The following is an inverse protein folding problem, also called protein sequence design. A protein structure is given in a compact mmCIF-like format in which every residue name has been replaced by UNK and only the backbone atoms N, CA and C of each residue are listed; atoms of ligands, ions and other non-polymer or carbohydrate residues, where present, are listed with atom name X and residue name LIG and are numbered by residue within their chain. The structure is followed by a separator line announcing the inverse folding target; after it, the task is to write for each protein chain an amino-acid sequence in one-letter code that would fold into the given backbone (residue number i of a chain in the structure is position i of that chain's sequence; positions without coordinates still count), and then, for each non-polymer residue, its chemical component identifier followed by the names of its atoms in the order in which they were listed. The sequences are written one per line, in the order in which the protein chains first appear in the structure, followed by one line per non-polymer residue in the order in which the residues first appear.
data_IF_114359085641
#
_entry.id   IF_114359085641
#
_cell.length_a   1.000
_cell.length_b   1.000
_cell.length_c   1.000
_cell.angle_alpha   90.00
_cell.angle_beta   90.00
_cell.angle_gamma   90.00
#
_symmetry.space_group_name_H-M   'P 1'
#
loop_
_entity.id
_entity.type
_entity.pdbx_description
1 polymer ?
#
# COMPACT_ATOMS: atom_id res chain seq x y z
N UNK A 1 -62.52 -13.42 -0.82
CA UNK A 1 -62.53 -12.20 -1.98
C UNK A 1 -61.16 -12.75 -2.70
N UNK A 2 -61.23 -12.97 -4.46
CA UNK A 2 -60.42 -13.06 -4.72
C UNK A 2 -59.82 -12.09 -5.37
N UNK A 3 -58.39 -11.76 -5.20
CA UNK A 3 -57.83 -10.36 -5.81
C UNK A 3 -56.10 -11.39 -5.98
N UNK A 4 -56.14 -11.80 -7.39
CA UNK A 4 -55.62 -11.40 -8.07
C UNK A 4 -53.63 -11.14 -8.32
N UNK A 5 -53.51 -12.46 -9.08
CA UNK A 5 -51.58 -12.90 -9.57
C UNK A 5 -51.12 -11.66 -9.87
N UNK A 6 -50.01 -11.49 -8.93
CA UNK A 6 -48.87 -9.99 -9.57
C UNK A 6 -48.65 -10.72 -10.31
N UNK A 7 -48.49 -10.78 -12.18
CA UNK A 7 -47.30 -11.27 -13.33
C UNK A 7 -46.26 -11.33 -13.08
N UNK A 8 -45.19 -12.12 -13.20
CA UNK A 8 -44.29 -12.57 -13.16
C UNK A 8 -44.20 -12.41 -14.61
N UNK A 9 -43.60 -11.35 -15.08
CA UNK A 9 -43.19 -10.49 -16.46
C UNK A 9 -41.74 -11.31 -16.51
N UNK A 10 -41.41 -12.63 -16.85
CA UNK A 10 -39.95 -12.82 -17.62
C UNK A 10 -40.00 -11.84 -19.00
N UNK A 11 -39.23 -10.80 -18.93
CA UNK A 11 -39.07 -10.67 -20.53
C UNK A 11 -37.48 -10.93 -20.40
N UNK A 12 -37.00 -12.44 -21.31
CA UNK A 12 -36.08 -12.45 -21.79
C UNK A 12 -36.30 -11.97 -23.05
N UNK A 13 -35.37 -10.87 -23.19
CA UNK A 13 -34.88 -10.74 -24.69
C UNK A 13 -33.36 -10.56 -24.94
N UNK A 14 -32.50 -11.51 -25.51
CA UNK A 14 -31.31 -11.60 -25.86
C UNK A 14 -31.33 -10.73 -27.28
N UNK A 15 -30.28 -10.46 -27.40
CA UNK A 15 -29.61 -9.83 -29.21
C UNK A 15 -29.60 -8.58 -28.85
N UNK A 16 -28.62 -7.88 -28.61
CA UNK A 16 -27.58 -7.22 -29.96
C UNK A 16 -26.35 -6.77 -29.10
N UNK A 17 -24.81 -7.31 -29.48
CA UNK A 17 -23.66 -7.15 -29.31
C UNK A 17 -23.23 -5.65 -29.76
N UNK A 18 -23.25 -4.43 -28.62
CA UNK A 18 -21.78 -3.74 -28.99
C UNK A 18 -21.17 -3.15 -27.70
N UNK A 19 -20.04 -3.30 -27.75
CA UNK A 19 -18.56 -3.75 -27.19
C UNK A 19 -18.30 -2.07 -26.44
N UNK A 20 -18.72 -1.75 -25.21
CA UNK A 20 -17.47 -1.35 -24.22
C UNK A 20 -18.40 -1.20 -22.69
N UNK A 21 -16.78 -2.02 -22.06
CA UNK A 21 -17.20 -2.20 -21.07
C UNK A 21 -16.99 -1.18 -19.92
N UNK A 22 -18.07 -0.06 -19.70
CA UNK A 22 -18.23 0.78 -18.65
C UNK A 22 -19.21 0.23 -17.78
N UNK A 23 -18.43 -0.93 -17.15
CA UNK A 23 -18.67 -1.73 -15.71
C UNK A 23 -19.00 -0.24 -14.92
N UNK A 24 -19.99 0.23 -14.81
CA UNK A 24 -20.45 1.18 -13.68
C UNK A 24 -20.34 -0.06 -12.34
N UNK A 25 -19.12 -0.44 -11.84
CA UNK A 25 -18.89 -0.62 -10.23
C UNK A 25 -18.86 -0.30 -9.23
N UNK A 26 -20.00 -0.90 -8.05
CA UNK A 26 -19.71 0.25 -6.95
C UNK A 26 -18.91 1.18 -6.69
N UNK A 27 -19.71 2.52 -6.50
CA UNK A 27 -19.12 3.93 -5.49
C UNK A 27 -17.96 2.99 -4.38
N UNK A 28 -17.22 2.47 -4.74
CA UNK A 28 -16.39 2.15 -3.62
C UNK A 28 -15.94 3.57 -3.15
N UNK A 29 -15.97 3.74 -2.49
CA UNK A 29 -15.74 5.43 -1.65
C UNK A 29 -14.47 5.12 -1.40
N UNK A 30 -13.67 5.62 -2.56
CA UNK A 30 -12.06 6.38 -3.09
C UNK A 30 -12.54 7.42 -1.55
N UNK A 31 -11.63 6.98 -0.28
CA UNK A 31 -11.49 7.82 0.15
C UNK A 31 -9.96 9.31 -0.60
N UNK A 32 -10.58 9.88 -1.02
CA UNK A 32 -9.88 10.75 -1.43
C UNK A 32 -9.02 11.25 -0.85
N UNK A 33 -7.99 10.81 -0.64
CA UNK A 33 -6.65 10.83 0.42
C UNK A 33 -6.18 12.18 -0.19
N UNK A 34 -6.30 13.29 1.50
CA UNK A 34 -6.16 14.74 0.88
C UNK A 34 -4.72 15.32 0.56
N UNK A 35 -4.41 15.90 -0.74
CA UNK A 35 -3.12 16.29 -1.27
C UNK A 35 -2.04 16.20 -0.11
N UNK A 36 -1.94 17.31 0.80
CA UNK A 36 -1.25 16.91 2.06
C UNK A 36 -0.98 15.93 2.59
N UNK A 37 -1.92 14.70 2.95
CA UNK A 37 -1.51 13.28 3.39
C UNK A 37 -0.58 12.81 2.55
N UNK A 38 -0.27 13.08 1.06
CA UNK A 38 0.80 12.60 -0.05
C UNK A 38 2.18 13.07 0.36
N UNK A 39 1.98 14.46 0.61
CA UNK A 39 2.83 15.33 0.71
C UNK A 39 3.42 14.79 2.06
N UNK A 40 3.24 14.37 3.06
CA UNK A 40 3.83 14.39 4.57
C UNK A 40 4.38 12.97 4.41
N UNK A 41 3.59 11.93 3.72
CA UNK A 41 3.89 10.64 3.41
C UNK A 41 5.24 10.72 2.80
N UNK A 42 5.55 11.49 1.54
CA UNK A 42 6.56 11.69 1.06
C UNK A 42 7.80 12.32 1.48
N UNK A 43 7.67 12.89 2.74
CA UNK A 43 8.51 13.58 3.55
C UNK A 43 9.35 12.23 4.60
N UNK A 44 8.17 12.37 5.25
CA UNK A 44 8.97 10.50 6.18
C UNK A 44 9.21 9.89 5.17
N UNK A 45 8.99 9.42 4.04
CA UNK A 45 9.54 8.26 3.42
C UNK A 45 11.48 8.92 2.98
N UNK A 46 11.09 10.02 2.80
CA UNK A 46 12.65 10.97 2.67
C UNK A 46 13.12 10.99 3.78
N UNK A 47 13.22 10.89 4.86
CA UNK A 47 13.52 11.03 6.34
C UNK A 47 14.28 9.01 6.16
N UNK A 48 13.61 8.18 6.09
CA UNK A 48 13.79 6.96 6.32
C UNK A 48 15.04 6.84 4.46
N UNK A 49 14.81 7.21 3.74
CA UNK A 49 15.78 6.93 2.84
C UNK A 49 17.10 7.84 3.32
N UNK A 50 17.07 8.87 3.98
CA UNK A 50 18.16 9.89 4.27
C UNK A 50 19.11 9.16 5.47
N UNK A 51 18.64 8.03 6.70
CA UNK A 51 19.00 7.18 7.40
C UNK A 51 19.60 6.15 6.94
N UNK A 52 18.72 5.56 6.13
CA UNK A 52 19.63 4.30 5.58
C UNK A 52 20.32 4.90 4.65
N UNK A 53 20.48 5.75 3.31
CA UNK A 53 21.68 6.30 3.16
C UNK A 53 23.08 6.56 3.61
N UNK A 54 23.11 6.81 4.66
CA UNK A 54 24.22 7.19 5.72
C UNK A 54 25.03 6.16 6.15
N UNK A 55 24.21 4.76 6.39
CA UNK A 55 24.94 3.16 6.69
C UNK A 55 24.95 2.69 5.19
N UNK A 56 24.16 2.95 4.18
CA UNK A 56 23.99 1.84 2.73
C UNK A 56 24.64 2.52 1.75
N UNK A 57 25.15 2.52 1.31
CA UNK A 57 25.55 3.00 -0.29
C UNK A 57 24.36 2.53 -1.07
N UNK A 58 23.59 2.88 -1.49
CA UNK A 58 22.36 2.41 -2.57
C UNK A 58 22.50 2.66 -3.75
N UNK A 59 22.46 1.43 -4.82
CA UNK A 59 22.19 1.65 -6.72
C UNK A 59 20.61 2.74 -6.78
N UNK A 60 20.65 2.98 -7.94
CA UNK A 60 19.52 3.41 -7.89
C UNK A 60 18.01 3.10 -8.66
N UNK A 61 18.82 1.92 -8.63
CA UNK A 61 17.37 1.18 -8.59
C UNK A 61 17.05 0.52 -7.04
N UNK A 62 17.88 0.20 -6.14
CA UNK A 62 17.64 0.42 -4.90
C UNK A 62 17.01 1.71 -4.09
N UNK A 63 17.28 2.53 -4.64
CA UNK A 63 16.82 3.55 -3.98
C UNK A 63 15.63 4.20 -4.11
N UNK A 64 15.23 3.58 -5.67
CA UNK A 64 13.82 3.49 -6.23
C UNK A 64 12.72 2.24 -5.46
N UNK A 65 13.29 1.34 -5.16
CA UNK A 65 12.66 0.38 -4.72
C UNK A 65 11.97 0.87 -3.30
N UNK A 66 13.50 1.53 -2.71
CA UNK A 66 13.23 1.51 -1.53
C UNK A 66 12.02 2.49 -0.75
N UNK A 67 12.50 3.58 -2.40
CA UNK A 67 12.04 5.00 -1.49
C UNK A 67 10.10 4.83 -1.77
N UNK A 68 9.80 3.73 -2.89
CA UNK A 68 8.43 3.61 -3.13
C UNK A 68 8.11 2.63 -1.78
N UNK A 69 8.97 1.50 -1.36
CA UNK A 69 8.76 0.93 0.20
C UNK A 69 8.21 1.83 1.53
N UNK A 70 9.31 2.76 1.67
CA UNK A 70 8.94 3.45 2.16
C UNK A 70 7.61 4.53 2.37
N UNK A 71 7.33 4.69 1.09
CA UNK A 71 5.90 5.38 0.78
C UNK A 71 5.06 4.53 1.41
N UNK A 72 5.26 3.39 0.68
CA UNK A 72 4.05 2.20 1.02
C UNK A 72 3.77 2.05 2.67
N UNK A 73 4.58 1.87 3.57
CA UNK A 73 5.21 1.55 4.74
C UNK A 73 3.99 3.21 5.46
N UNK A 74 4.77 4.33 4.80
CA UNK A 74 4.10 5.42 5.69
C UNK A 74 2.35 5.08 5.33
N UNK A 75 2.26 4.97 4.15
CA UNK A 75 0.60 4.84 3.79
C UNK A 75 -0.42 4.15 4.36
N UNK A 76 -0.11 2.47 4.54
CA UNK A 76 -0.67 1.85 5.55
C UNK A 76 -0.55 2.29 6.86
N UNK A 77 0.32 2.85 7.21
CA UNK A 77 -0.02 3.38 8.87
C UNK A 77 -0.24 4.49 9.05
N UNK A 78 -0.50 5.21 8.14
CA UNK A 78 -2.02 6.45 8.29
C UNK A 78 -3.31 5.72 7.80
N UNK A 79 -3.07 4.48 7.44
CA UNK A 79 -5.15 3.95 7.83
C UNK A 79 -5.69 3.84 8.94
N UNK A 80 -6.75 4.64 9.30
CA UNK A 80 -7.42 5.03 10.38
C UNK A 80 -7.77 3.80 10.35
N UNK A 81 -8.15 3.63 12.25
CA UNK A 81 -8.14 2.28 13.36
C UNK A 81 -7.48 1.50 12.86
N UNK A 82 -6.13 1.33 12.63
CA UNK A 82 -5.07 0.52 12.24
C UNK A 82 -5.01 -0.22 14.03
N UNK A 83 -5.56 -0.95 14.24
CA UNK A 83 -4.82 -2.15 15.68
C UNK A 83 -3.03 -2.54 15.13
N UNK A 84 -2.65 -2.81 17.16
CA UNK A 84 -1.09 -2.78 16.81
C UNK A 84 -0.61 -3.61 16.53
N UNK A 85 -1.54 -5.21 16.45
CA UNK A 85 -1.18 -6.35 15.86
C UNK A 85 -0.94 -6.31 14.17
N UNK A 86 -1.53 -4.93 13.38
CA UNK A 86 -2.06 -4.91 12.08
C UNK A 86 -0.78 -3.88 11.57
N UNK A 87 0.28 -3.08 13.17
CA UNK A 87 1.32 -2.74 12.67
C UNK A 87 2.62 -3.68 12.52
N UNK A 88 2.56 -4.63 13.59
CA UNK A 88 3.23 -5.34 13.89
C UNK A 88 3.76 -5.88 12.28
N UNK A 89 2.75 -6.91 11.99
CA UNK A 89 2.81 -7.43 10.10
C UNK A 89 3.22 -6.47 9.49
N UNK A 90 2.74 -4.95 9.51
CA UNK A 90 3.47 -3.97 8.28
C UNK A 90 4.75 -3.82 8.93
N UNK A 91 5.25 -3.97 10.22
CA UNK A 91 6.58 -3.82 10.80
C UNK A 91 7.47 -4.71 10.31
N UNK A 92 6.78 -5.92 10.22
CA UNK A 92 7.48 -7.67 9.71
C UNK A 92 7.83 -7.99 8.46
N UNK A 93 6.83 -7.17 7.55
CA UNK A 93 7.12 -7.27 6.08
C UNK A 93 7.72 -6.32 5.84
N UNK A 94 7.82 -4.79 5.85
CA UNK A 94 8.56 -3.70 5.68
C UNK A 94 9.82 -3.85 5.87
N UNK A 95 10.34 -4.68 6.84
CA UNK A 95 12.24 -5.60 7.34
C UNK A 95 12.65 -6.41 6.44
N UNK A 96 11.21 -7.36 5.65
CA UNK A 96 11.61 -8.52 5.32
C UNK A 96 11.64 -8.12 3.35
N UNK A 97 11.20 -6.98 3.38
CA UNK A 97 11.07 -6.64 2.08
C UNK A 97 12.35 -5.69 1.93
N UNK A 98 12.78 -4.57 2.94
CA UNK A 98 14.25 -3.83 2.55
C UNK A 98 15.51 -4.68 2.96
N UNK A 99 15.34 -5.93 3.29
CA UNK A 99 16.32 -6.95 3.70
C UNK A 99 16.03 -7.88 2.00
N UNK A 100 15.42 -7.57 1.46
CA UNK A 100 15.09 -8.61 0.00
C UNK A 100 15.46 -7.46 -1.44
N UNK A 101 16.12 -6.24 -0.75
CA UNK A 101 16.42 -5.29 -2.02
C UNK A 101 17.68 -4.77 -1.35
N UNK A 102 18.61 -4.81 -0.75
CA UNK A 102 19.68 -5.49 -0.20
C UNK A 102 20.38 -6.29 -0.59
N UNK A 103 21.71 -6.34 -0.44
CA UNK A 103 22.85 -7.38 -0.56
C UNK A 103 23.75 -7.48 0.56
N UNK A 104 24.04 -8.79 0.14
CA UNK A 104 24.30 -9.33 1.48
C UNK A 104 25.59 -8.55 2.81
N UNK A 105 26.35 -7.28 2.08
CA UNK A 105 26.92 -6.63 2.62
C UNK A 105 26.12 -5.69 3.24
N UNK A 106 25.43 -5.50 2.71
CA UNK A 106 24.42 -4.18 2.64
C UNK A 106 23.55 -4.35 3.86
N UNK A 107 23.16 -5.81 4.23
CA UNK A 107 22.03 -6.56 5.15
C UNK A 107 22.90 -6.50 6.65
N UNK A 108 24.64 -7.23 6.12
CA UNK A 108 25.03 -6.90 7.20
C UNK A 108 25.04 -5.74 8.22
N UNK A 109 25.93 -4.82 7.23
CA UNK A 109 25.95 -2.93 8.05
C UNK A 109 24.74 -3.07 8.45
N UNK A 110 23.20 -2.99 7.85
CA UNK A 110 22.04 -3.16 8.64
C UNK A 110 21.90 -3.74 9.85
N UNK A 111 21.95 -4.67 9.73
CA UNK A 111 21.68 -5.46 11.15
C UNK A 111 22.80 -5.24 12.35
N UNK A 112 24.10 -4.95 11.94
CA UNK A 112 24.64 -3.85 12.63
C UNK A 112 24.52 -2.97 13.54
N UNK A 113 23.59 -2.12 13.06
CA UNK A 113 22.52 -1.04 13.74
C UNK A 113 21.50 -1.63 13.89
N UNK A 114 20.75 -2.03 15.24
CA UNK A 114 19.78 -2.72 15.52
C UNK A 114 18.55 -1.33 16.01
N UNK A 115 19.25 -0.32 16.04
CA UNK A 115 18.65 0.82 16.56
C UNK A 115 18.31 1.51 15.10
N UNK A 116 19.11 1.33 13.91
CA UNK A 116 18.67 2.22 12.92
C UNK A 116 16.90 1.10 12.27
N UNK A 117 17.45 -0.09 12.25
CA UNK A 117 16.65 -1.12 12.06
C UNK A 117 15.31 -0.97 12.58
N UNK A 118 15.41 -1.17 13.76
CA UNK A 118 14.22 -0.49 14.37
C UNK A 118 13.62 1.11 13.98
N UNK A 119 13.81 2.13 13.55
CA UNK A 119 14.03 3.40 12.76
C UNK A 119 13.21 3.25 11.76
N UNK A 120 13.61 2.27 10.84
CA UNK A 120 13.58 2.37 9.59
C UNK A 120 12.24 1.95 9.69
N UNK A 121 12.00 0.42 10.59
CA UNK A 121 10.88 -0.45 10.45
C UNK A 121 9.51 0.04 11.14
N UNK A 122 9.60 0.37 12.52
CA UNK A 122 9.23 0.56 13.14
C UNK A 122 8.30 2.46 13.38
#
# INVERSE_FOLDING_TARGET
MKKIIALFVIMLAFGATANAQQKKAAAQTATQQPADADAAVNQAAAKDMGLLSETVKLTDDQNKNLKRLFQTKHKMLATPNLTEERKGVIYQNIETKLKSVLDADQIAKLDSNPELLKKLTH
#
